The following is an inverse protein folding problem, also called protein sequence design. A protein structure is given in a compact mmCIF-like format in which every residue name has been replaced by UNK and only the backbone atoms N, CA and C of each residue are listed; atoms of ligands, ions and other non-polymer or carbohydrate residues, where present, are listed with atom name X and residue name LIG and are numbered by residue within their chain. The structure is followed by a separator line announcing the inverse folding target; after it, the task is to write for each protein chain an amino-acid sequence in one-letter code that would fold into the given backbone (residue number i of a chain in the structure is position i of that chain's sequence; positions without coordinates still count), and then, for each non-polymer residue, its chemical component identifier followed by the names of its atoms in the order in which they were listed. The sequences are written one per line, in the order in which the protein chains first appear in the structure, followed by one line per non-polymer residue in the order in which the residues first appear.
data_IF_718954431511
#
_entry.id   IF_718954431511
#
_cell.length_a   1.000
_cell.length_b   1.000
_cell.length_c   1.000
_cell.angle_alpha   90.00
_cell.angle_beta   90.00
_cell.angle_gamma   90.00
#
_symmetry.space_group_name_H-M   'P 1'
#
loop_
_entity.id
_entity.type
_entity.pdbx_description
1 polymer ?
#
# COMPACT_ATOMS: atom_id res chain seq x y z
N UNK A 1 -4.95 11.28 -19.40
CA UNK A 1 -5.19 10.43 -19.02
C UNK A 1 -4.02 9.59 -17.74
N UNK A 2 -4.06 9.39 -16.55
CA UNK A 2 -3.03 8.51 -15.79
C UNK A 2 -3.17 6.88 -16.37
N UNK A 3 -1.52 6.28 -16.15
CA UNK A 3 -1.88 5.07 -16.39
C UNK A 3 -2.34 4.37 -15.57
N UNK A 4 -3.75 3.37 -15.69
CA UNK A 4 -4.27 2.49 -14.87
C UNK A 4 -3.17 1.69 -13.69
N UNK A 5 -3.07 1.70 -12.83
CA UNK A 5 -1.84 1.28 -11.71
C UNK A 5 -0.89 1.72 -12.23
N UNK A 6 -0.47 2.87 -12.02
CA UNK A 6 1.06 3.59 -12.14
C UNK A 6 0.72 4.95 -12.15
N UNK A 7 1.53 6.05 -11.53
CA UNK A 7 1.29 7.27 -12.01
C UNK A 7 2.00 8.46 -10.70
N UNK A 8 3.37 9.13 -11.39
CA UNK A 8 3.76 10.12 -10.23
C UNK A 8 4.51 9.15 -9.39
N UNK A 9 5.18 8.34 -10.04
CA UNK A 9 6.15 7.40 -8.61
C UNK A 9 5.03 6.73 -7.44
N UNK A 10 3.90 6.01 -7.53
CA UNK A 10 2.83 5.86 -6.89
C UNK A 10 2.14 4.55 -7.38
N UNK A 11 2.23 3.74 -6.93
CA UNK A 11 1.09 2.72 -7.36
C UNK A 11 -0.60 3.24 -7.15
N UNK A 12 -1.03 2.54 -8.13
CA UNK A 12 -2.82 3.14 -7.89
C UNK A 12 -3.20 1.77 -7.44
N UNK A 13 -3.94 2.04 -6.49
CA UNK A 13 -4.31 0.41 -5.38
C UNK A 13 -6.35 0.71 -6.29
N UNK A 14 -6.40 1.66 -6.04
CA UNK A 14 -8.01 2.04 -6.08
C UNK A 14 -8.18 3.66 -6.32
N UNK A 15 -9.60 3.74 -6.66
CA UNK A 15 -9.66 5.38 -7.02
C UNK A 15 -8.91 6.14 -5.71
N UNK A 16 -9.05 6.07 -4.23
CA UNK A 16 -8.93 7.08 -3.39
C UNK A 16 -7.52 6.13 -2.70
N UNK A 17 -6.93 5.27 -3.35
CA UNK A 17 -6.01 4.51 -2.56
C UNK A 17 -4.73 4.16 -3.30
N UNK A 18 -3.26 4.68 -2.69
CA UNK A 18 -2.00 4.83 -3.68
C UNK A 18 -1.34 4.46 -2.78
N UNK A 19 0.08 4.28 -3.19
CA UNK A 19 1.18 3.54 -2.46
C UNK A 19 2.39 3.85 -3.37
N UNK A 20 3.63 3.83 -2.36
CA UNK A 20 4.81 4.34 -2.56
C UNK A 20 5.50 2.79 -2.22
N UNK A 21 6.27 1.68 -2.85
CA UNK A 21 6.77 0.46 -2.65
C UNK A 21 8.22 0.76 -2.68
N UNK A 22 8.46 -0.28 -1.67
CA UNK A 22 10.29 -0.47 -1.60
C UNK A 22 10.15 -1.83 -1.20
N UNK A 23 11.47 -2.57 -1.93
CA UNK A 23 11.96 -3.80 -1.49
C UNK A 23 11.87 -4.18 -0.46
N UNK A 24 11.84 -5.33 0.35
CA UNK A 24 11.89 -5.73 1.65
C UNK A 24 10.56 -5.19 2.49
N UNK A 25 9.41 -5.11 1.63
CA UNK A 25 8.11 -4.68 2.20
C UNK A 25 8.33 -2.93 2.87
N UNK A 26 8.67 -1.93 2.68
CA UNK A 26 8.65 -1.02 2.75
C UNK A 26 7.54 -0.21 2.09
N UNK A 27 6.46 0.33 2.52
CA UNK A 27 5.34 1.01 2.22
C UNK A 27 4.92 2.38 2.78
N UNK A 28 4.31 3.37 1.89
CA UNK A 28 3.67 4.16 2.19
C UNK A 28 2.17 4.30 1.76
N UNK A 29 1.20 4.33 2.06
CA UNK A 29 -0.11 3.93 2.19
C UNK A 29 -0.96 5.35 2.51
N UNK A 30 -1.57 5.65 1.49
CA UNK A 30 -2.80 6.47 1.62
C UNK A 30 -4.01 6.49 1.14
N UNK A 31 -4.21 6.49 2.12
CA UNK A 31 -6.25 5.98 1.84
C UNK A 31 -6.87 7.66 2.00
N UNK A 32 -7.27 8.19 0.93
CA UNK A 32 -7.68 9.93 1.18
C UNK A 32 -9.65 9.44 1.36
N UNK A 33 -10.19 8.33 1.72
CA UNK A 33 -11.83 8.33 1.66
C UNK A 33 -11.58 7.93 3.20
N UNK A 34 -10.84 7.95 3.77
CA UNK A 34 -10.70 7.57 5.27
C UNK A 34 -9.63 8.89 6.36
N UNK A 35 -9.25 9.36 5.87
CA UNK A 35 -7.86 10.28 5.74
C UNK A 35 -6.68 9.80 6.85
N UNK A 36 -6.17 8.84 6.02
CA UNK A 36 -5.56 7.30 6.64
C UNK A 36 -4.22 7.67 5.95
N UNK A 37 -3.28 7.63 6.19
CA UNK A 37 -2.02 7.35 6.07
C UNK A 37 -1.19 6.69 6.71
N UNK A 38 -0.33 5.43 6.42
CA UNK A 38 0.49 4.16 7.17
C UNK A 38 1.94 4.35 6.17
N UNK A 39 2.57 4.03 7.49
CA UNK A 39 4.05 4.30 7.18
C UNK A 39 4.43 2.71 7.46
N UNK A 40 4.83 1.80 6.63
CA UNK A 40 5.29 0.94 7.51
C UNK A 40 7.04 0.41 6.73
N UNK A 41 7.53 0.28 7.66
CA UNK A 41 9.05 -0.35 7.90
C UNK A 41 9.39 -1.73 8.14
N UNK A 42 9.89 -3.04 7.23
CA UNK A 42 9.67 -4.05 7.09
C UNK A 42 11.60 -4.60 6.79
N UNK A 43 11.67 -6.06 6.94
CA UNK A 43 12.61 -6.63 6.64
C UNK A 43 12.20 -8.06 6.12
N UNK A 44 11.90 -7.92 5.10
CA UNK A 44 11.44 -9.06 4.59
C UNK A 44 13.10 -10.15 4.05
N UNK A 45 12.61 -11.61 4.47
CA UNK A 45 14.02 -12.09 3.62
C UNK A 45 14.53 -12.17 2.76
N UNK A 46 13.63 -11.65 1.62
CA UNK A 46 13.56 -11.50 0.22
C UNK A 46 13.58 -10.26 -0.39
N UNK A 47 14.17 -9.80 -1.20
CA UNK A 47 13.87 -8.14 -2.09
C UNK A 47 12.08 -7.85 -2.46
N UNK A 48 11.17 -9.29 -2.33
CA UNK A 48 10.24 -9.22 -2.77
C UNK A 48 9.59 -10.60 -3.21
N UNK A 49 8.31 -11.07 -2.44
CA UNK A 49 7.43 -12.37 -2.78
C UNK A 49 5.89 -12.05 -2.70
N UNK A 50 5.50 -12.66 -3.55
CA UNK A 50 3.73 -13.19 -3.82
C UNK A 50 3.15 -12.48 -2.35
N UNK A 51 3.72 -13.87 -1.49
CA UNK A 51 3.22 -14.37 -0.40
C UNK A 51 3.36 -13.12 1.27
N UNK A 52 4.57 -12.52 0.48
CA UNK A 52 4.93 -11.07 1.73
C UNK A 52 4.37 -10.07 1.37
N UNK A 53 3.36 -9.52 0.19
CA UNK A 53 2.88 -8.87 -0.56
C UNK A 53 1.52 -8.87 0.12
N UNK A 54 0.83 -10.05 -0.26
CA UNK A 54 -0.24 -10.28 0.08
C UNK A 54 -0.76 -10.35 1.22
N UNK A 55 0.15 -10.65 2.29
CA UNK A 55 0.26 -10.52 3.84
C UNK A 55 0.13 -8.81 4.21
N UNK A 56 1.39 -8.41 4.06
CA UNK A 56 1.42 -7.08 4.19
C UNK A 56 -0.27 -5.91 3.39
N UNK A 57 -0.44 -6.64 2.00
CA UNK A 57 -1.61 -6.18 1.75
C UNK A 57 -2.71 -6.38 2.52
N UNK A 58 -3.11 -7.30 2.91
CA UNK A 58 -4.09 -7.93 3.73
C UNK A 58 -4.45 -7.34 4.88
N UNK A 59 -3.11 -6.61 5.77
CA UNK A 59 -2.88 -6.10 6.85
C UNK A 59 -3.06 -4.51 6.59
N UNK A 60 -2.70 -3.62 5.52
CA UNK A 60 -3.13 -2.33 5.32
C UNK A 60 -4.23 -2.32 4.98
N UNK A 61 -5.44 -2.94 4.35
CA UNK A 61 -6.72 -3.29 4.09
C UNK A 61 -7.43 -3.15 5.72
N UNK A 62 -7.16 -4.49 6.39
CA UNK A 62 -7.84 -4.69 7.48
C UNK A 62 -7.72 -3.10 8.32
N UNK A 63 -6.83 -2.37 8.36
CA UNK A 63 -6.09 -1.34 9.04
C UNK A 63 -7.32 -0.26 8.37
N UNK A 64 -7.32 -0.41 7.05
CA UNK A 64 -8.29 0.88 6.13
C UNK A 64 -9.66 0.87 6.39
N UNK A 65 -9.85 -0.56 6.80
CA UNK A 65 -11.60 -0.70 6.82
C UNK A 65 -12.10 -0.41 8.55
N UNK A 66 -11.18 -0.94 9.32
CA UNK A 66 -11.34 -0.49 10.69
C UNK A 66 -11.28 0.90 11.19
N UNK A 67 -10.64 1.98 10.32
CA UNK A 67 -11.10 3.46 10.79
C UNK A 67 -12.06 3.93 9.64
N UNK A 68 -12.72 3.06 8.88
CA UNK A 68 -13.71 3.44 7.83
C UNK A 68 -15.00 3.98 8.78
N UNK A 69 -15.28 5.07 8.25
CA UNK A 69 -16.29 5.71 8.80
C UNK A 69 -17.84 5.79 7.75
#
# INVERSE_FOLDING_TARGET
PAFAGYGYYWWLMSPTVFAAQGIYGQTIWIDRANDLVIVLHSVWPVAWSDDHEAHMTAFLNAVSEHVSR
#
